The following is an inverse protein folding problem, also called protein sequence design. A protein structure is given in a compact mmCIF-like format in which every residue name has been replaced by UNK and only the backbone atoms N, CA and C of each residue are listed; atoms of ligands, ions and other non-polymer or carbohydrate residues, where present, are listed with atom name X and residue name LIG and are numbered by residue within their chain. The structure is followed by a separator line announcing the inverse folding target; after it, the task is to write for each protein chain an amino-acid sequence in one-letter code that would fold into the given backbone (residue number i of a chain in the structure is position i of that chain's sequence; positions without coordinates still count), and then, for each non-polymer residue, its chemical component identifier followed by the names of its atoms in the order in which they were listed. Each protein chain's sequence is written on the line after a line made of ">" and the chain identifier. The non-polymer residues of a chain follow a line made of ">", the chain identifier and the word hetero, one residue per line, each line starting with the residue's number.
data_IF_580036255866
#
_entry.id   IF_580036255866
#
_cell.length_a   1.000
_cell.length_b   1.000
_cell.length_c   1.000
_cell.angle_alpha   90.00
_cell.angle_beta   90.00
_cell.angle_gamma   90.00
#
_symmetry.space_group_name_H-M   'P 1'
#
loop_
_entity.id
_entity.type
_entity.pdbx_description
1 polymer ?
#
# COMPACT_ATOMS: atom_id res chain seq x y z
N UNK A 1 -82.90 3.28 -35.84
CA UNK A 1 -83.74 2.69 -36.45
C UNK A 1 -84.87 3.36 -36.82
N UNK A 2 -85.72 3.44 -38.22
CA UNK A 2 -86.81 3.61 -38.49
C UNK A 2 -87.94 3.39 -37.43
N UNK A 3 -88.32 2.36 -37.34
CA UNK A 3 -89.30 1.53 -36.12
C UNK A 3 -88.75 0.96 -34.81
N UNK A 4 -89.65 0.96 -33.88
CA UNK A 4 -89.16 0.72 -32.74
C UNK A 4 -89.76 -0.59 -32.59
N UNK A 5 -89.50 -1.92 -31.39
CA UNK A 5 -90.04 -2.84 -31.75
C UNK A 5 -91.72 -2.42 -30.88
N UNK A 6 -92.23 -1.73 -30.03
CA UNK A 6 -93.60 -1.26 -29.74
C UNK A 6 -94.07 -0.49 -30.78
N UNK A 7 -93.82 0.00 -31.67
CA UNK A 7 -94.47 0.47 -32.93
C UNK A 7 -94.87 -1.12 -33.90
N UNK A 8 -94.14 -1.23 -34.01
CA UNK A 8 -94.49 -2.87 -34.71
C UNK A 8 -95.59 -3.31 -34.09
N UNK A 9 -95.95 -3.55 -32.92
CA UNK A 9 -96.41 -4.25 -32.43
C UNK A 9 -97.69 -3.92 -32.56
N UNK A 10 -97.86 -2.42 -32.31
CA UNK A 10 -98.70 -1.79 -32.40
C UNK A 10 -99.60 -0.85 -33.69
N UNK A 11 -98.89 -1.62 -34.61
CA UNK A 11 -99.21 -1.09 -35.98
C UNK A 11 -100.88 -1.46 -36.49
N UNK A 12 -101.86 -0.98 -36.84
CA UNK A 12 -102.74 -1.34 -37.22
C UNK A 12 -102.93 -1.28 -39.28
N UNK A 13 -103.30 -2.11 -39.48
CA UNK A 13 -103.41 -2.52 -40.76
C UNK A 13 -105.16 -2.01 -41.68
N UNK A 14 -104.92 -1.68 -42.66
CA UNK A 14 -106.67 -1.35 -43.50
C UNK A 14 -107.25 -2.56 -43.51
N UNK A 15 -108.58 -2.94 -43.49
CA UNK A 15 -109.10 -4.60 -43.72
C UNK A 15 -109.58 -4.58 -45.23
N UNK A 16 -109.27 -5.11 -46.22
CA UNK A 16 -109.70 -5.08 -47.80
C UNK A 16 -110.62 -6.41 -48.14
N UNK A 17 -111.64 -6.90 -48.93
CA UNK A 17 -112.22 -7.97 -48.74
C UNK A 17 -111.79 -8.69 -49.54
N UNK A 18 -110.23 -8.87 -49.94
CA UNK A 18 -109.20 -10.05 -49.81
C UNK A 18 -107.94 -9.98 -49.38
N UNK A 19 -107.99 -9.10 -48.56
CA UNK A 19 -106.73 -9.37 -47.17
C UNK A 19 -106.36 -10.31 -46.37
N UNK A 20 -105.27 -10.07 -46.08
CA UNK A 20 -104.38 -11.19 -45.10
C UNK A 20 -105.53 -11.41 -43.87
N UNK A 21 -105.10 -12.44 -43.14
CA UNK A 21 -105.96 -12.67 -41.89
C UNK A 21 -105.37 -11.94 -40.47
N UNK A 22 -106.39 -10.83 -39.85
CA UNK A 22 -105.80 -10.17 -38.80
C UNK A 22 -105.02 -10.77 -37.72
N UNK A 23 -105.54 -11.83 -37.65
CA UNK A 23 -104.97 -13.22 -36.50
C UNK A 23 -103.25 -13.74 -36.94
N UNK A 24 -103.14 -13.98 -37.88
CA UNK A 24 -101.62 -14.14 -38.87
C UNK A 24 -100.75 -13.37 -38.90
N UNK A 25 -101.34 -12.03 -39.09
CA UNK A 25 -100.34 -11.07 -39.32
C UNK A 25 -100.04 -10.37 -38.12
N UNK A 26 -100.44 -10.38 -36.55
CA UNK A 26 -100.61 -9.90 -35.69
C UNK A 26 -99.52 -10.85 -34.97
N UNK A 27 -99.63 -12.29 -35.09
CA UNK A 27 -98.79 -13.04 -34.81
C UNK A 27 -97.34 -12.89 -35.26
N UNK A 28 -97.58 -12.80 -36.87
CA UNK A 28 -95.79 -12.34 -37.10
C UNK A 28 -94.92 -10.91 -36.68
N UNK A 29 -96.25 -10.17 -36.13
CA UNK A 29 -95.82 -8.73 -36.03
C UNK A 29 -95.48 -9.01 -34.30
N UNK A 30 -95.61 -9.56 -34.10
CA UNK A 30 -95.22 -10.00 -32.49
C UNK A 30 -93.69 -11.07 -32.80
N UNK A 31 -93.45 -11.84 -33.36
CA UNK A 31 -92.27 -12.55 -33.88
C UNK A 31 -90.85 -11.49 -34.48
N UNK A 32 -91.50 -10.83 -35.29
CA UNK A 32 -90.81 -9.90 -35.80
C UNK A 32 -90.18 -9.09 -34.82
N UNK A 33 -91.23 -8.61 -33.65
CA UNK A 33 -91.14 -7.41 -32.69
C UNK A 33 -89.74 -8.06 -31.66
N UNK A 34 -90.03 -9.49 -31.17
CA UNK A 34 -88.99 -10.22 -30.52
C UNK A 34 -87.73 -10.69 -31.31
N UNK A 35 -87.78 -10.64 -32.04
CA UNK A 35 -86.74 -10.97 -33.21
C UNK A 35 -85.59 -9.95 -33.33
N UNK A 36 -86.35 -8.21 -33.31
CA UNK A 36 -86.06 -6.73 -33.70
C UNK A 36 -85.01 -6.54 -32.00
N UNK A 37 -86.16 -6.96 -30.71
CA UNK A 37 -85.89 -6.94 -29.61
C UNK A 37 -84.28 -7.32 -29.32
N UNK A 38 -84.19 -8.89 -29.83
CA UNK A 38 -82.90 -9.61 -29.66
C UNK A 38 -81.88 -9.17 -30.05
N UNK A 39 -82.15 -9.07 -31.22
CA UNK A 39 -81.29 -8.51 -32.20
C UNK A 39 -80.61 -7.06 -31.98
N UNK A 40 -81.40 -5.96 -31.23
CA UNK A 40 -81.23 -4.53 -30.53
C UNK A 40 -80.02 -4.54 -29.20
N UNK A 41 -80.86 -6.12 -28.30
CA UNK A 41 -79.89 -6.38 -27.07
C UNK A 41 -78.66 -7.20 -27.85
N UNK A 42 -78.48 -8.03 -28.34
CA UNK A 42 -77.63 -8.61 -28.86
C UNK A 42 -76.01 -7.50 -30.03
N UNK A 43 -76.74 -6.36 -30.47
CA UNK A 43 -75.50 -5.48 -30.73
C UNK A 43 -75.46 -4.30 -29.89
N UNK A 44 -76.34 -4.40 -28.64
CA UNK A 44 -75.54 -3.41 -27.50
C UNK A 44 -74.61 -4.26 -26.94
N UNK A 45 -74.77 -5.49 -26.43
CA UNK A 45 -73.74 -6.24 -26.28
C UNK A 45 -72.24 -6.60 -26.73
N UNK A 46 -72.57 -6.82 -28.30
CA UNK A 46 -71.36 -6.32 -28.96
C UNK A 46 -70.64 -5.35 -29.03
N UNK A 47 -71.13 -4.30 -29.07
CA UNK A 47 -70.65 -2.93 -29.12
C UNK A 47 -70.41 -2.60 -27.45
N UNK A 48 -70.59 -3.13 -26.29
CA UNK A 48 -70.04 -3.04 -25.05
C UNK A 48 -68.71 -3.95 -25.29
N UNK A 49 -68.60 -5.09 -25.27
CA UNK A 49 -67.55 -5.98 -26.11
C UNK A 49 -66.18 -5.01 -26.65
N UNK A 50 -66.37 -4.80 -28.08
CA UNK A 50 -66.11 -3.76 -28.82
C UNK A 50 -65.28 -2.68 -28.08
N UNK A 51 -66.36 -1.82 -26.99
CA UNK A 51 -65.46 -0.68 -26.29
C UNK A 51 -64.60 -1.45 -25.30
N UNK A 52 -65.07 -2.57 -24.60
CA UNK A 52 -63.82 -3.21 -23.56
C UNK A 52 -62.52 -3.55 -24.61
N UNK A 53 -62.94 -4.04 -25.12
CA UNK A 53 -61.76 -4.23 -26.11
C UNK A 53 -60.63 -3.56 -26.72
N UNK A 54 -61.31 -2.46 -26.83
CA UNK A 54 -60.55 -1.29 -27.56
C UNK A 54 -59.93 -0.59 -26.46
N UNK A 55 -60.68 -0.52 -25.27
CA UNK A 55 -59.53 -0.13 -24.20
C UNK A 55 -58.52 -0.67 -23.53
N UNK A 56 -58.51 -2.20 -24.17
CA UNK A 56 -57.82 -3.32 -23.94
C UNK A 56 -56.99 -3.22 -24.44
N UNK A 57 -56.68 -2.75 -25.46
CA UNK A 57 -55.66 -2.78 -26.50
C UNK A 57 -54.90 -1.64 -26.63
N UNK A 58 -55.67 -0.35 -25.94
CA UNK A 58 -54.97 1.20 -25.76
C UNK A 58 -54.19 0.93 -24.47
N UNK A 59 -54.45 0.14 -23.11
CA UNK A 59 -53.76 0.04 -22.40
C UNK A 59 -52.83 -0.79 -22.63
N UNK A 60 -52.82 -1.71 -23.29
CA UNK A 60 -51.54 -2.32 -23.98
C UNK A 60 -50.42 -1.68 -24.70
N UNK A 61 -50.93 -0.95 -25.90
CA UNK A 61 -50.30 0.38 -27.10
C UNK A 61 -49.38 1.00 -25.24
N UNK A 62 -49.93 1.72 -24.17
CA UNK A 62 -49.45 2.38 -23.57
C UNK A 62 -48.41 1.68 -22.60
N UNK A 63 -48.71 0.21 -22.03
CA UNK A 63 -48.26 -0.02 -21.83
C UNK A 63 -46.86 -0.65 -22.59
N UNK A 64 -46.94 -1.02 -23.95
CA UNK A 64 -45.83 -1.25 -24.75
C UNK A 64 -44.94 -0.11 -24.91
N UNK A 65 -45.20 1.07 -25.41
CA UNK A 65 -44.47 2.29 -25.11
C UNK A 65 -43.72 2.81 -23.79
N UNK A 66 -44.32 2.37 -22.89
CA UNK A 66 -44.02 2.46 -21.48
C UNK A 66 -42.53 1.17 -21.46
N UNK A 67 -42.51 0.17 -21.98
CA UNK A 67 -41.09 -0.42 -21.89
C UNK A 67 -40.81 -0.44 -22.96
N UNK A 68 -41.10 -0.13 -23.91
CA UNK A 68 -39.79 0.84 -25.11
C UNK A 68 -39.04 1.72 -24.72
N UNK A 69 -39.84 2.25 -24.27
CA UNK A 69 -39.20 3.84 -23.74
C UNK A 69 -38.25 3.80 -22.38
N UNK A 70 -38.50 2.70 -21.54
CA UNK A 70 -37.71 2.48 -20.37
C UNK A 70 -36.75 1.44 -20.74
N UNK A 71 -36.55 0.47 -22.11
CA UNK A 71 -35.55 -0.08 -22.61
C UNK A 71 -34.72 0.59 -23.33
N UNK A 72 -34.89 1.84 -24.17
CA UNK A 72 -33.87 2.43 -24.44
C UNK A 72 -33.39 3.70 -23.59
N UNK A 73 -33.95 4.28 -22.40
CA UNK A 73 -33.59 4.52 -21.43
C UNK A 73 -32.51 3.54 -20.70
N UNK A 74 -33.06 2.06 -20.55
CA UNK A 74 -32.01 1.64 -20.11
C UNK A 74 -30.33 0.76 -20.90
N UNK A 75 -30.67 1.35 -22.15
CA UNK A 75 -29.65 1.01 -23.06
C UNK A 75 -28.82 2.84 -23.36
N UNK A 76 -29.52 3.68 -23.08
CA UNK A 76 -28.86 4.72 -23.00
C UNK A 76 -27.74 4.83 -21.71
N UNK A 77 -28.40 5.20 -20.75
CA UNK A 77 -27.52 4.52 -19.13
C UNK A 77 -26.70 3.41 -18.94
N UNK A 78 -26.65 2.09 -19.96
CA UNK A 78 -25.57 1.22 -20.12
C UNK A 78 -24.75 1.92 -20.85
N UNK A 79 -24.95 2.56 -22.38
CA UNK A 79 -23.56 3.24 -22.77
C UNK A 79 -23.31 3.99 -21.91
N UNK A 80 -23.54 5.35 -21.79
CA UNK A 80 -23.11 6.36 -20.67
C UNK A 80 -22.40 5.97 -19.42
N UNK A 81 -22.77 4.72 -18.46
CA UNK A 81 -22.05 3.95 -17.41
C UNK A 81 -20.84 3.58 -18.30
N UNK A 82 -20.71 2.91 -19.62
CA UNK A 82 -19.74 2.25 -20.37
C UNK A 82 -18.55 3.26 -20.67
N UNK A 83 -19.17 4.20 -21.02
CA UNK A 83 -18.03 5.19 -21.45
C UNK A 83 -17.68 5.91 -20.15
N UNK A 84 -18.38 6.21 -19.16
CA UNK A 84 -17.62 6.90 -18.17
C UNK A 84 -16.93 5.83 -17.45
N UNK A 85 -16.97 4.69 -17.20
CA UNK A 85 -16.10 3.96 -16.65
C UNK A 85 -14.89 3.69 -17.17
N UNK A 86 -15.20 3.71 -18.79
CA UNK A 86 -13.58 3.99 -20.01
C UNK A 86 -12.86 5.10 -19.65
N UNK A 87 -13.73 5.91 -19.41
CA UNK A 87 -13.08 7.61 -19.47
C UNK A 87 -12.12 7.78 -17.92
N UNK A 88 -13.12 6.95 -16.85
CA UNK A 88 -12.35 7.02 -15.19
C UNK A 88 -10.85 6.04 -15.49
N UNK A 89 -10.91 5.16 -16.29
CA UNK A 89 -9.84 3.91 -16.27
C UNK A 89 -9.10 4.39 -17.07
N UNK A 90 -9.40 4.98 -18.04
CA UNK A 90 -8.39 5.50 -18.71
C UNK A 90 -7.57 6.57 -18.15
N UNK A 91 -8.31 7.60 -17.49
CA UNK A 91 -7.41 8.85 -16.27
C UNK A 91 -6.65 8.06 -15.37
N UNK A 92 -7.44 7.33 -14.73
CA UNK A 92 -6.51 5.96 -13.68
C UNK A 92 -5.09 5.67 -14.09
N UNK A 93 -5.08 4.79 -15.52
CA UNK A 93 -3.89 4.91 -15.83
C UNK A 93 -3.14 5.64 -16.11
N UNK A 94 -3.46 6.49 -16.79
CA UNK A 94 -2.53 7.95 -17.49
C UNK A 94 -2.06 8.45 -16.07
N UNK A 95 -2.55 8.92 -14.59
CA UNK A 95 -2.22 9.51 -13.65
C UNK A 95 -0.82 7.90 -12.75
N UNK A 96 -1.53 6.83 -13.21
CA UNK A 96 -0.29 5.55 -12.29
C UNK A 96 0.71 5.81 -13.10
N UNK A 97 0.81 6.10 -14.71
CA UNK A 97 1.78 6.19 -15.90
C UNK A 97 2.93 7.35 -14.95
N UNK A 98 1.91 8.93 -14.99
CA UNK A 98 2.37 10.13 -14.43
C UNK A 98 3.27 9.61 -13.17
N UNK A 99 2.94 8.76 -11.92
CA UNK A 99 3.45 8.67 -10.87
C UNK A 99 4.89 7.73 -11.03
N UNK A 100 4.27 6.93 -11.62
CA UNK A 100 5.35 5.86 -12.10
C UNK A 100 6.53 6.68 -12.69
N UNK A 101 6.57 7.18 -13.36
CA UNK A 101 7.45 8.11 -14.00
C UNK A 101 8.19 8.88 -12.82
N UNK A 102 7.42 9.87 -12.17
CA UNK A 102 7.74 10.62 -11.29
C UNK A 102 9.27 9.83 -10.23
N UNK A 103 8.38 8.90 -9.54
CA UNK A 103 9.14 7.92 -8.59
C UNK A 103 10.25 7.44 -9.49
N UNK A 104 10.38 7.15 -10.55
CA UNK A 104 11.44 6.33 -11.26
C UNK A 104 12.87 7.70 -11.29
N UNK A 105 12.15 8.81 -11.80
CA UNK A 105 13.00 9.82 -12.06
C UNK A 105 13.45 10.41 -10.43
N UNK A 106 12.61 10.58 -9.64
CA UNK A 106 13.35 10.72 -8.19
C UNK A 106 13.93 9.50 -7.72
N UNK A 107 13.93 7.92 -7.88
CA UNK A 107 15.00 7.35 -7.69
C UNK A 107 16.20 7.44 -8.30
N UNK A 108 16.20 7.83 -9.27
CA UNK A 108 17.48 8.49 -10.54
C UNK A 108 18.01 9.28 -9.89
N UNK A 109 17.67 10.44 -9.94
CA UNK A 109 18.37 11.82 -8.72
C UNK A 109 19.17 10.95 -7.48
N UNK A 110 18.10 10.46 -6.78
CA UNK A 110 18.59 9.62 -5.77
C UNK A 110 19.95 9.00 -5.74
N UNK A 111 19.75 7.92 -6.57
CA UNK A 111 20.71 7.15 -7.27
C UNK A 111 21.98 7.71 -7.43
N UNK A 112 21.92 9.21 -8.12
CA UNK A 112 23.10 10.02 -8.50
C UNK A 112 23.71 10.23 -7.28
N UNK A 113 22.93 11.09 -6.76
CA UNK A 113 23.20 11.50 -5.56
C UNK A 113 24.15 10.52 -4.80
N UNK A 114 23.95 9.41 -4.38
CA UNK A 114 24.23 8.42 -3.32
C UNK A 114 25.62 8.05 -4.24
N UNK A 115 25.43 7.95 -5.33
CA UNK A 115 26.88 7.81 -6.33
C UNK A 115 28.26 8.97 -5.75
N UNK A 116 27.55 10.41 -6.15
CA UNK A 116 28.56 11.38 -5.91
C UNK A 116 28.77 11.47 -4.76
N UNK A 117 28.41 10.85 -3.56
CA UNK A 117 28.79 11.13 -2.01
C UNK A 117 29.53 9.64 -2.03
N UNK A 118 29.40 8.70 -2.16
CA UNK A 118 30.15 7.65 -2.60
C UNK A 118 31.87 7.70 -3.12
N UNK A 119 31.47 8.54 -4.35
CA UNK A 119 32.30 8.97 -4.96
C UNK A 119 33.55 9.77 -4.34
N UNK A 120 32.69 11.10 -3.75
CA UNK A 120 33.51 11.92 -2.57
C UNK A 120 34.16 11.16 -1.36
N UNK A 121 33.13 10.23 -0.55
CA UNK A 121 34.13 9.52 0.50
C UNK A 121 34.69 8.82 0.01
N UNK A 122 34.93 8.41 -1.21
CA UNK A 122 36.84 7.62 -1.57
C UNK A 122 37.53 8.41 -1.89
N UNK A 123 37.29 9.66 -2.20
CA UNK A 123 38.48 10.59 -2.29
C UNK A 123 39.05 10.70 -0.96
N UNK A 124 37.94 10.89 -0.42
CA UNK A 124 38.12 12.17 1.54
C UNK A 124 39.10 10.01 1.95
N UNK A 125 39.00 9.14 2.19
CA UNK A 125 39.42 8.12 2.68
C UNK A 125 41.51 7.84 1.93
N UNK A 126 40.73 8.17 0.55
CA UNK A 126 42.17 8.16 0.07
C UNK A 126 43.02 9.13 0.37
N UNK A 127 43.03 10.36 0.50
CA UNK A 127 43.40 11.54 1.09
C UNK A 127 44.01 11.33 2.87
N UNK A 128 42.85 10.84 3.07
CA UNK A 128 42.95 9.89 4.96
C UNK A 128 44.03 9.27 5.23
N UNK A 129 44.03 8.16 4.00
CA UNK A 129 44.96 7.13 4.06
C UNK A 129 46.29 7.77 4.09
N UNK A 130 46.49 8.83 3.10
CA UNK A 130 47.58 9.33 2.32
C UNK A 130 48.06 9.90 3.39
N UNK A 131 47.39 10.91 4.31
CA UNK A 131 48.11 12.04 5.46
C UNK A 131 48.23 10.83 6.72
N UNK A 132 47.66 9.80 7.05
CA UNK A 132 47.87 8.94 8.02
C UNK A 132 49.20 8.35 8.03
N UNK A 133 49.16 7.85 6.28
CA UNK A 133 50.95 7.19 6.38
C UNK A 133 52.01 7.98 6.67
N UNK A 134 51.77 9.47 5.91
CA UNK A 134 52.94 10.70 6.41
C UNK A 134 52.92 10.45 7.61
N UNK A 135 52.42 10.97 8.77
CA UNK A 135 52.10 10.95 10.17
C UNK A 135 52.99 10.00 10.37
N UNK A 136 52.74 8.23 10.35
CA UNK A 136 53.64 7.40 10.49
C UNK A 136 54.92 7.26 9.95
N UNK A 137 55.56 7.94 8.95
CA UNK A 137 56.15 7.74 8.61
C UNK A 137 57.25 8.85 9.34
N UNK A 138 57.23 10.13 9.35
CA UNK A 138 57.43 10.91 10.19
C UNK A 138 58.06 10.37 11.66
N UNK A 139 56.52 9.91 12.02
CA UNK A 139 56.71 9.29 13.69
C UNK A 139 58.05 8.16 13.96
N UNK A 140 57.84 7.22 12.66
CA UNK A 140 59.12 6.08 12.33
C UNK A 140 60.43 6.76 12.02
N UNK A 141 60.34 7.76 11.07
CA UNK A 141 61.97 8.81 10.94
C UNK A 141 62.46 9.30 12.01
N UNK A 142 61.49 9.88 13.09
CA UNK A 142 61.97 10.47 14.24
C UNK A 142 62.04 9.08 15.08
N UNK A 143 62.16 8.32 15.08
CA UNK A 143 62.48 7.46 15.89
C UNK A 143 64.58 6.27 15.35
N UNK A 144 63.79 6.42 14.11
CA UNK A 144 65.46 5.87 13.21
C UNK A 144 66.16 6.65 13.08
N UNK A 145 66.20 8.39 13.62
CA UNK A 145 67.14 9.15 14.31
C UNK A 145 68.11 8.59 15.36
N UNK A 146 69.45 8.19 15.24
CA UNK A 146 70.53 7.89 15.42
C UNK A 146 70.44 8.87 17.07
N UNK A 147 69.81 9.73 17.10
CA UNK A 147 69.59 10.83 18.45
C UNK A 147 69.30 9.28 19.49
N UNK A 148 68.15 8.91 19.32
CA UNK A 148 68.09 7.92 20.69
C UNK A 148 69.23 7.01 20.75
N UNK A 149 69.97 6.64 19.71
CA UNK A 149 71.46 5.82 20.30
C UNK A 149 71.92 6.03 20.59
N UNK A 150 72.10 7.87 20.88
CA UNK A 150 73.03 8.69 21.30
C UNK A 150 72.44 8.64 23.09
N UNK A 151 71.01 9.09 23.22
CA UNK A 151 70.33 8.92 24.30
C UNK A 151 70.68 7.67 25.04
N UNK A 152 70.41 6.33 24.48
CA UNK A 152 70.12 5.09 25.03
C UNK A 152 71.41 4.83 25.07
N UNK A 153 72.71 5.50 24.85
CA UNK A 153 73.95 4.78 25.10
C UNK A 153 74.07 5.15 26.40
N UNK A 154 74.36 4.41 27.39
CA UNK A 154 74.02 4.70 28.51
C UNK A 154 75.85 3.72 29.59
N UNK A 155 76.50 3.38 28.71
CA UNK A 155 77.77 2.80 28.94
C UNK A 155 79.09 3.79 29.04
N UNK A 156 78.66 4.98 28.38
CA UNK A 156 80.03 5.94 28.26
C UNK A 156 80.10 7.01 29.60
N UNK A 157 78.66 7.03 30.52
CA UNK A 157 78.75 7.97 31.71
C UNK A 157 78.50 7.29 32.90
N UNK A 158 78.25 6.12 32.87
CA UNK A 158 78.74 5.74 34.36
C UNK A 158 80.18 5.24 34.53
N UNK A 159 81.28 4.92 33.72
CA UNK A 159 82.37 5.47 34.28
C UNK A 159 83.49 6.01 34.61
N UNK A 160 82.99 7.33 33.91
CA UNK A 160 83.08 8.80 34.71
C UNK A 160 82.70 9.28 36.24
N UNK A 161 81.10 8.81 36.48
CA UNK A 161 81.53 9.31 37.57
C UNK A 161 81.75 8.60 39.26
N UNK A 162 82.16 7.20 38.63
CA UNK A 162 82.97 6.42 39.62
C UNK A 162 84.58 7.03 40.06
N UNK A 163 85.17 8.04 38.86
CA UNK A 163 86.57 8.40 39.44
C UNK A 163 86.48 9.59 39.86
N UNK A 164 85.61 10.56 39.53
CA UNK A 164 85.47 11.85 40.26
C UNK A 164 85.23 11.68 41.60
N UNK A 165 84.44 10.81 42.29
CA UNK A 165 83.84 10.60 43.52
C UNK A 165 85.06 10.51 44.66
N UNK A 166 86.54 10.18 43.82
CA UNK A 166 87.39 10.33 45.27
C UNK A 166 88.05 11.27 45.79
N UNK A 167 87.90 12.19 45.47
CA UNK A 167 88.53 13.62 46.16
C UNK A 167 88.49 14.98 46.63
N UNK A 168 87.03 14.73 47.56
CA UNK A 168 86.94 15.57 48.16
C UNK A 168 85.62 15.16 49.59
N UNK A 169 86.48 14.55 50.16
CA UNK A 169 86.50 14.50 51.63
C UNK A 169 87.47 14.68 52.37
N UNK A 170 87.33 15.84 53.03
CA UNK A 170 87.46 16.52 53.88
C UNK A 170 87.43 16.55 55.40
N UNK A 171 88.47 16.17 56.53
CA UNK A 171 87.84 15.46 57.31
C UNK A 171 87.35 16.23 58.46
N UNK A 172 86.48 17.11 58.73
CA UNK A 172 85.80 17.50 59.85
C UNK A 172 84.35 17.86 59.30
N UNK A 173 83.42 17.32 59.91
CA UNK A 173 82.25 17.10 60.40
C UNK A 173 81.59 15.64 60.65
N UNK A 174 82.14 14.96 61.75
CA UNK A 174 81.92 13.73 62.41
C UNK A 174 80.96 14.29 64.03
N UNK A 175 79.87 14.36 63.53
CA UNK A 175 79.05 14.44 64.81
C UNK A 175 78.61 13.06 65.72
N UNK A 176 78.36 12.94 66.90
CA UNK A 176 78.05 11.62 67.12
C UNK A 176 77.12 10.92 67.15
N UNK A 177 76.37 11.78 66.55
CA UNK A 177 74.65 11.30 66.49
C UNK A 177 73.96 10.44 65.22
N UNK A 178 75.05 10.26 64.09
CA UNK A 178 74.26 10.06 62.90
C UNK A 178 75.15 8.81 62.78
N UNK A 179 75.83 7.95 63.55
CA UNK A 179 76.10 6.77 62.97
C UNK A 179 75.19 5.27 63.95
N UNK A 180 74.15 6.08 64.44
CA UNK A 180 73.46 4.78 64.81
C UNK A 180 71.72 5.22 64.98
N UNK A 181 71.54 6.09 63.67
CA UNK A 181 70.19 5.88 63.09
C UNK A 181 70.67 6.10 61.33
N UNK A 182 71.51 5.23 60.75
CA UNK A 182 71.71 4.74 59.86
C UNK A 182 71.34 3.18 59.33
N UNK A 183 71.40 2.47 61.16
CA UNK A 183 71.23 0.98 61.25
C UNK A 183 69.75 0.38 61.13
N UNK A 184 68.88 1.67 61.44
CA UNK A 184 67.27 0.89 61.59
C UNK A 184 66.48 1.01 60.23
N UNK A 185 66.60 1.56 59.70
CA UNK A 185 65.68 1.93 57.77
C UNK A 185 66.01 0.62 57.08
N UNK A 186 67.30 -0.48 57.09
CA UNK A 186 67.36 -1.51 56.49
C UNK A 186 65.89 -2.58 56.88
N UNK A 187 65.21 -2.31 57.78
CA UNK A 187 64.01 -3.05 58.08
C UNK A 187 62.73 -3.10 57.52
N UNK A 188 62.80 -1.77 56.77
CA UNK A 188 61.01 -1.83 56.30
C UNK A 188 60.42 -1.96 54.64
N UNK A 189 61.13 -2.57 54.12
CA UNK A 189 61.84 -2.89 52.84
C UNK A 189 61.16 -4.54 52.03
N UNK A 190 60.77 -5.45 53.32
CA UNK A 190 60.45 -6.40 53.10
C UNK A 190 59.43 -6.51 53.36
N UNK A 191 58.21 -6.50 53.22
CA UNK A 191 56.47 -7.14 52.85
C UNK A 191 55.70 -6.00 52.72
N UNK A 192 55.27 -6.22 51.22
CA UNK A 192 53.85 -5.91 50.71
C UNK A 192 54.21 -5.69 49.36
N UNK A 193 55.31 -6.15 48.58
CA UNK A 193 55.26 -6.67 46.97
C UNK A 193 54.39 -7.56 46.83
N UNK A 194 53.46 -8.05 47.02
CA UNK A 194 52.77 -9.42 46.53
C UNK A 194 51.39 -9.07 46.42
N UNK A 195 51.12 -7.79 46.21
CA UNK A 195 49.27 -7.57 46.06
C UNK A 195 48.79 -7.21 44.26
N UNK A 196 49.52 -6.79 43.98
CA UNK A 196 49.54 -6.26 42.28
C UNK A 196 49.40 -7.31 41.14
N UNK A 197 49.37 -8.77 41.29
CA UNK A 197 49.77 -9.41 40.22
C UNK A 197 48.78 -10.48 39.75
N UNK A 198 47.62 -10.32 40.51
CA UNK A 198 46.10 -11.41 40.01
C UNK A 198 44.94 -11.20 39.68
N UNK A 199 45.35 -9.96 38.73
CA UNK A 199 43.85 -9.26 37.68
C UNK A 199 44.34 -9.43 36.50
N UNK A 200 45.34 -9.79 35.58
CA UNK A 200 45.33 -10.45 33.86
C UNK A 200 46.10 -11.23 33.88
N UNK A 201 45.52 -12.87 34.22
CA UNK A 201 45.40 -13.77 33.45
C UNK A 201 44.28 -14.57 33.70
N UNK A 202 43.61 -14.51 32.97
CA UNK A 202 42.58 -15.59 32.79
C UNK A 202 41.26 -15.25 31.99
N UNK A 203 40.64 -16.10 30.91
CA UNK A 203 40.74 -17.05 30.10
C UNK A 203 40.43 -16.28 28.35
N UNK A 204 41.23 -16.47 27.61
CA UNK A 204 40.56 -16.91 26.56
C UNK A 204 40.89 -18.29 26.47
N UNK A 205 40.53 -19.19 25.26
CA UNK A 205 40.37 -20.04 25.02
C UNK A 205 39.90 -21.55 24.97
N UNK A 206 38.65 -21.26 24.84
CA UNK A 206 38.43 -22.43 23.90
C UNK A 206 36.69 -23.27 23.35
N UNK A 207 36.09 -23.30 22.50
CA UNK A 207 36.79 -23.59 20.91
C UNK A 207 35.58 -23.61 20.06
N UNK A 208 35.49 -23.89 18.91
CA UNK A 208 34.45 -23.83 17.69
C UNK A 208 32.77 -24.52 18.13
N UNK A 209 31.77 -24.05 17.46
CA UNK A 209 32.00 -24.30 16.09
C UNK A 209 30.63 -24.07 15.36
N UNK A 210 30.00 -23.55 14.07
CA UNK A 210 28.84 -22.95 13.62
C UNK A 210 28.14 -22.30 13.77
N UNK A 211 28.36 -21.25 12.70
CA UNK A 211 27.01 -20.31 12.07
C UNK A 211 27.52 -19.90 10.61
N UNK A 212 26.96 -20.74 9.65
CA UNK A 212 26.96 -20.53 8.59
C UNK A 212 25.41 -19.69 8.29
N UNK A 213 25.36 -17.95 7.39
CA UNK A 213 24.53 -18.28 6.98
C UNK A 213 23.24 -17.31 7.63
N UNK A 214 22.11 -16.74 7.00
CA UNK A 214 22.10 -15.91 5.88
C UNK A 214 21.15 -14.73 6.11
N UNK A 215 21.32 -14.19 5.03
CA UNK A 215 20.59 -12.36 4.95
C UNK A 215 18.85 -12.65 5.20
N UNK A 216 18.23 -11.99 6.36
CA UNK A 216 16.75 -11.66 5.96
C UNK A 216 16.81 -10.96 5.02
N UNK A 217 16.29 -11.25 3.74
CA UNK A 217 15.18 -10.31 2.70
C UNK A 217 13.87 -11.35 2.15
N UNK A 218 12.61 -10.80 2.91
CA UNK A 218 11.83 -10.97 1.59
C UNK A 218 10.42 -10.04 2.05
N UNK A 219 10.10 -8.81 1.64
CA UNK A 219 9.02 -8.07 1.56
C UNK A 219 8.13 -9.24 0.48
N UNK A 220 7.10 -9.39 0.31
CA UNK A 220 6.18 -9.97 -0.71
C UNK A 220 4.72 -9.51 -0.04
N UNK A 221 4.09 -8.43 -0.55
CA UNK A 221 2.57 -8.35 -0.88
C UNK A 221 1.91 -9.86 -1.95
N UNK A 222 0.68 -10.17 -1.55
CA UNK A 222 -0.21 -10.35 -2.96
C UNK A 222 -1.50 -10.78 -1.66
N UNK A 223 -2.61 -10.34 -2.33
CA UNK A 223 -4.07 -10.79 -2.32
C UNK A 223 -4.67 -11.63 -2.93
N UNK A 224 -5.65 -12.08 -2.64
CA UNK A 224 -7.28 -12.89 -3.21
C UNK A 224 -6.56 -13.91 -2.98
N UNK A 225 -7.78 -14.84 -3.49
CA UNK A 225 -9.12 -14.85 -3.83
C UNK A 225 -9.66 -15.83 -2.94
N UNK A 226 -11.50 -15.68 -2.87
CA UNK A 226 -12.37 -16.53 -2.79
C UNK A 226 -12.66 -18.13 -3.34
N UNK A 227 -13.17 -18.87 -3.05
CA UNK A 227 -13.98 -19.52 -3.21
C UNK A 227 -15.26 -19.95 -2.44
N UNK A 228 -16.15 -19.50 -3.40
CA UNK A 228 -17.73 -20.30 -2.92
C UNK A 228 -17.66 -21.75 -2.95
N UNK A 229 -18.06 -22.82 -2.82
CA UNK A 229 -19.50 -23.54 -2.88
C UNK A 229 -19.35 -24.89 -1.21
N UNK A 230 -20.33 -24.75 -0.36
CA UNK A 230 -21.62 -25.64 -0.71
C UNK A 230 -22.73 -24.99 0.05
#
# INVERSE_FOLDING_TARGET
>A
MPFTPSEIKNKEFTKVKNGLEPAEVSDYLNQLSNEIERLKEEKKQLEKVIEERDTNIKSYQQVHQSVSDALVQAQQAGEETKLAANKEAEAVISKAQAQADLIVNDAIEKARHLSFQTEDMKRQSKIFRSRFRMLVEAQLDLLKNDDWDYLLNYDIDAEKVTQENFQHLNSQDITPEEQLSAQSQQSESVLASESNNSKINSLSTSDATSTSENVTSQSSVSQSESTSNK
#
